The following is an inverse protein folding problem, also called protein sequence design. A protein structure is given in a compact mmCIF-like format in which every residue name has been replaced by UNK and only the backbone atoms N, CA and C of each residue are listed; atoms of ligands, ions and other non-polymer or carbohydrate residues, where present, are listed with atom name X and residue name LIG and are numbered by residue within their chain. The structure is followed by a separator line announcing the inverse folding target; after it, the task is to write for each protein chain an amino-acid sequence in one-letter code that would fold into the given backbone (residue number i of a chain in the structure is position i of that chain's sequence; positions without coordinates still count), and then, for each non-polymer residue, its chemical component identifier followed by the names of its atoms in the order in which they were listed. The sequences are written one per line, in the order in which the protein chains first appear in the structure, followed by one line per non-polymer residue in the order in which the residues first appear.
data_IF_255209164534
#
_entry.id   IF_255209164534
#
_cell.length_a   1.000
_cell.length_b   1.000
_cell.length_c   1.000
_cell.angle_alpha   90.00
_cell.angle_beta   90.00
_cell.angle_gamma   90.00
#
_symmetry.space_group_name_H-M   'P 1'
#
loop_
_entity.id
_entity.type
_entity.pdbx_description
1 polymer ?
#
# COMPACT_ATOMS: atom_id res chain seq x y z
N UNK A 1 -2.91 6.32 -16.50
CA UNK A 1 -3.07 6.10 -18.26
C UNK A 1 -1.94 7.28 -18.81
N UNK A 2 -1.69 6.80 -19.75
CA UNK A 2 -1.13 7.51 -20.65
C UNK A 2 -1.78 8.76 -21.39
N UNK A 3 -1.52 9.65 -20.33
CA UNK A 3 -2.38 11.35 -21.68
C UNK A 3 -2.82 10.95 -23.22
N UNK A 4 -4.03 11.17 -23.32
CA UNK A 4 -4.53 10.79 -24.45
C UNK A 4 -3.99 11.82 -25.68
N UNK A 5 -3.68 13.10 -25.68
CA UNK A 5 -3.20 14.18 -26.12
C UNK A 5 -1.53 13.57 -27.07
N UNK A 6 -1.12 12.79 -25.60
CA UNK A 6 0.44 12.51 -26.16
C UNK A 6 0.23 11.10 -27.21
N UNK A 7 -0.97 10.51 -27.16
CA UNK A 7 -0.74 9.24 -27.78
C UNK A 7 -0.51 9.04 -29.33
N UNK A 8 -0.25 10.27 -30.06
CA UNK A 8 -0.27 10.17 -31.23
C UNK A 8 1.77 10.58 -31.34
N UNK A 9 2.03 11.21 -30.05
CA UNK A 9 3.38 11.72 -30.60
C UNK A 9 4.64 11.00 -29.24
N UNK A 10 4.16 9.43 -28.75
CA UNK A 10 4.60 8.74 -27.75
C UNK A 10 6.32 8.63 -28.56
N UNK A 11 6.29 7.80 -29.71
CA UNK A 11 6.96 7.70 -30.26
C UNK A 11 8.57 8.72 -30.53
N UNK A 12 7.53 10.28 -30.43
CA UNK A 12 9.24 11.11 -30.41
C UNK A 12 9.46 11.34 -29.07
N UNK A 13 9.03 11.26 -27.78
CA UNK A 13 9.11 11.28 -26.35
C UNK A 13 10.07 10.43 -26.12
N UNK A 14 11.08 11.33 -25.69
CA UNK A 14 12.49 10.27 -25.86
C UNK A 14 12.27 9.29 -24.02
N UNK A 15 12.90 8.18 -24.04
CA UNK A 15 12.12 7.60 -22.73
C UNK A 15 13.52 8.24 -21.35
N UNK A 16 12.61 8.43 -20.53
CA UNK A 16 13.84 9.20 -19.37
C UNK A 16 14.49 7.42 -18.60
N UNK A 17 15.62 7.20 -18.96
CA UNK A 17 16.65 6.25 -18.51
C UNK A 17 16.87 6.40 -17.13
N UNK A 18 17.12 5.31 -16.32
CA UNK A 18 17.46 5.50 -14.81
C UNK A 18 18.67 4.56 -14.73
N UNK A 19 19.66 4.88 -13.95
CA UNK A 19 20.77 4.05 -13.45
C UNK A 19 20.35 3.73 -11.81
N UNK A 20 20.52 2.27 -11.83
CA UNK A 20 20.24 2.14 -10.25
C UNK A 20 21.86 2.46 -9.37
N UNK A 21 22.11 3.89 -8.38
CA UNK A 21 23.65 3.80 -7.91
C UNK A 21 24.12 2.94 -7.18
N UNK A 22 23.13 2.09 -5.92
CA UNK A 22 23.64 1.63 -4.84
C UNK A 22 23.38 -0.22 -5.22
N UNK A 23 23.35 -0.24 -6.39
CA UNK A 23 23.13 -1.89 -6.94
C UNK A 23 23.66 -3.32 -5.98
N UNK A 24 25.22 -2.84 -5.29
CA UNK A 24 25.37 -3.81 -4.82
C UNK A 24 24.74 -3.98 -3.03
N UNK A 25 24.32 -2.96 -2.78
CA UNK A 25 23.71 -3.00 -1.59
C UNK A 25 21.93 -3.48 -1.50
N UNK A 26 21.23 -2.91 -3.32
CA UNK A 26 19.90 -3.17 -3.23
C UNK A 26 20.35 -4.45 -3.59
N UNK A 27 20.80 -5.29 -4.44
CA UNK A 27 21.34 -6.90 -4.56
C UNK A 27 21.46 -7.85 -3.76
N UNK A 28 21.85 -7.41 -2.60
CA UNK A 28 22.07 -8.24 -0.96
C UNK A 28 21.22 -8.14 -0.52
N UNK A 29 20.43 -6.93 -0.68
CA UNK A 29 18.91 -6.79 -0.19
C UNK A 29 17.75 -7.62 -0.56
N UNK A 30 17.88 -7.65 -1.95
CA UNK A 30 16.99 -8.43 -2.63
C UNK A 30 17.01 -10.00 -2.31
N UNK A 31 18.54 -10.55 -2.36
CA UNK A 31 19.03 -12.01 -1.85
C UNK A 31 18.05 -12.02 -0.12
N UNK A 32 18.07 -10.60 0.45
CA UNK A 32 18.04 -11.05 1.83
C UNK A 32 16.63 -11.23 1.52
N UNK A 33 15.67 -10.57 0.93
CA UNK A 33 14.26 -10.84 1.08
C UNK A 33 13.66 -12.47 1.10
N UNK A 34 14.45 -13.08 0.28
CA UNK A 34 14.46 -14.83 0.40
C UNK A 34 15.35 -15.47 1.53
N UNK A 35 15.56 -14.82 2.48
CA UNK A 35 16.40 -15.57 3.66
C UNK A 35 15.38 -15.83 4.91
N UNK A 36 14.99 -17.02 5.07
CA UNK A 36 14.52 -17.42 5.98
C UNK A 36 14.98 -16.26 7.78
N UNK A 37 16.13 -16.55 7.59
CA UNK A 37 16.32 -15.48 9.17
C UNK A 37 16.09 -14.28 8.78
N UNK A 38 15.80 -13.49 7.80
CA UNK A 38 15.23 -12.50 7.69
C UNK A 38 13.49 -12.37 8.35
N UNK A 39 13.20 -13.09 8.40
CA UNK A 39 11.71 -13.30 8.97
C UNK A 39 11.39 -13.98 10.00
N UNK A 40 12.38 -14.82 10.39
CA UNK A 40 12.05 -15.60 11.08
C UNK A 40 13.55 -15.38 12.60
N UNK A 41 13.41 -14.47 13.58
CA UNK A 41 14.39 -13.87 13.85
C UNK A 41 14.60 -14.28 15.52
N UNK A 42 15.27 -14.47 16.47
CA UNK A 42 15.34 -14.98 17.41
C UNK A 42 14.13 -14.34 18.37
N UNK A 43 13.89 -13.16 18.31
CA UNK A 43 12.99 -12.42 18.93
C UNK A 43 11.44 -12.74 18.58
N UNK A 44 11.05 -12.73 17.38
CA UNK A 44 9.81 -13.80 17.28
C UNK A 44 9.52 -15.01 17.99
N UNK A 45 10.92 -16.07 17.63
CA UNK A 45 10.91 -16.98 18.71
C UNK A 45 10.88 -16.77 19.93
N UNK A 46 11.22 -15.89 20.82
CA UNK A 46 11.11 -15.96 22.18
C UNK A 46 9.82 -15.26 22.77
N UNK A 47 9.38 -14.57 21.32
CA UNK A 47 7.85 -14.05 21.75
C UNK A 47 6.84 -14.66 21.14
N UNK A 48 7.42 -16.26 20.82
CA UNK A 48 6.02 -16.94 20.37
C UNK A 48 4.72 -17.17 21.31
N UNK A 49 5.02 -17.59 22.44
CA UNK A 49 3.91 -18.00 23.11
C UNK A 49 3.37 -16.69 23.73
N UNK A 50 1.62 -16.95 23.93
CA UNK A 50 1.32 -16.13 24.07
C UNK A 50 1.20 -15.85 26.25
N UNK A 51 1.09 -14.50 26.11
CA UNK A 51 1.23 -14.22 27.54
C UNK A 51 0.22 -15.39 28.88
N UNK A 52 -0.41 -15.48 29.89
CA UNK A 52 -1.46 -16.25 30.31
C UNK A 52 -2.07 -14.93 30.57
N UNK A 53 -3.60 -14.99 30.84
CA UNK A 53 -4.63 -14.12 30.82
C UNK A 53 -5.30 -14.80 32.22
N UNK A 54 -5.29 -13.57 32.88
CA UNK A 54 -6.36 -13.76 34.20
C UNK A 54 -7.58 -13.98 34.05
N UNK A 55 -7.93 -14.03 32.65
CA UNK A 55 -9.72 -14.32 32.84
C UNK A 55 -9.84 -15.90 32.48
N UNK A 56 -11.01 -16.02 33.37
CA UNK A 56 -11.68 -17.43 33.10
C UNK A 56 -11.63 -18.13 31.61
N UNK A 57 -11.14 -19.38 31.31
CA UNK A 57 -11.72 -19.62 29.79
C UNK A 57 -10.03 -19.95 29.61
N UNK A 58 -10.21 -20.83 28.30
CA UNK A 58 -8.96 -21.70 27.56
C UNK A 58 -8.22 -20.32 27.01
N UNK A 59 -6.90 -20.58 27.93
CA UNK A 59 -5.62 -19.86 27.90
C UNK A 59 -5.25 -19.68 25.86
N UNK A 60 -4.67 -18.67 25.41
CA UNK A 60 -4.17 -18.89 24.38
C UNK A 60 -2.60 -19.24 24.17
N UNK A 61 -2.52 -20.28 23.28
CA UNK A 61 -1.04 -21.04 23.25
C UNK A 61 -0.01 -20.11 22.64
N UNK A 62 -0.72 -19.54 21.31
CA UNK A 62 0.22 -18.71 20.38
C UNK A 62 -0.31 -17.02 20.92
N UNK A 63 1.04 -16.37 20.53
CA UNK A 63 1.28 -14.80 20.46
C UNK A 63 0.56 -14.06 19.33
N UNK A 64 0.12 -12.97 19.27
CA UNK A 64 0.15 -12.37 18.13
C UNK A 64 1.61 -12.11 17.22
N UNK A 65 2.28 -12.33 17.67
CA UNK A 65 3.38 -12.18 16.86
C UNK A 65 3.63 -13.81 15.95
N UNK A 66 3.33 -14.93 17.00
CA UNK A 66 3.22 -16.18 16.23
C UNK A 66 2.52 -16.15 15.07
N UNK A 67 1.10 -15.63 15.22
CA UNK A 67 0.34 -16.04 14.19
C UNK A 67 0.87 -15.18 13.05
N UNK A 68 1.05 -13.44 13.15
CA UNK A 68 1.75 -12.53 12.39
C UNK A 68 2.61 -13.18 11.52
N UNK A 69 3.56 -13.98 11.75
CA UNK A 69 5.07 -14.39 11.15
C UNK A 69 4.31 -15.67 10.07
N UNK A 70 3.93 -16.23 11.02
CA UNK A 70 3.04 -17.73 10.27
C UNK A 70 2.21 -17.10 8.62
N UNK A 71 1.54 -15.91 9.14
CA UNK A 71 0.65 -15.58 7.85
C UNK A 71 1.38 -14.79 7.15
N UNK A 72 2.41 -13.96 7.77
CA UNK A 72 3.75 -13.06 6.80
C UNK A 72 4.20 -14.12 6.31
N UNK A 73 4.95 -15.17 6.60
CA UNK A 73 5.45 -16.05 5.64
C UNK A 73 4.33 -16.76 4.68
N UNK A 74 2.83 -17.57 4.70
CA UNK A 74 1.98 -17.51 4.18
C UNK A 74 2.06 -16.94 2.84
N UNK A 75 1.98 -15.35 3.03
CA UNK A 75 1.67 -14.39 1.98
C UNK A 75 3.18 -14.01 1.22
N UNK A 76 4.11 -14.01 1.73
CA UNK A 76 5.63 -13.98 1.25
C UNK A 76 5.43 -15.19 0.09
N UNK A 77 5.62 -16.49 0.72
CA UNK A 77 5.75 -17.53 0.20
C UNK A 77 4.40 -18.26 -1.01
N UNK A 78 3.65 -17.43 -0.88
CA UNK A 78 2.07 -17.57 -1.49
C UNK A 78 1.49 -18.95 -1.22
N UNK A 79 1.76 -19.59 0.61
CA UNK A 79 1.27 -20.87 0.43
C UNK A 79 -0.42 -20.85 0.64
N UNK A 80 -0.88 -21.78 0.72
CA UNK A 80 -2.59 -21.97 1.84
C UNK A 80 -1.96 -22.57 3.32
N UNK A 81 -2.95 -21.73 3.70
CA UNK A 81 -2.79 -22.04 5.16
C UNK A 81 -2.53 -23.60 6.02
N UNK A 82 -2.65 -24.29 5.61
CA UNK A 82 -1.97 -25.94 5.34
C UNK A 82 -0.98 -26.01 5.61
N UNK A 83 -0.62 -25.24 4.13
CA UNK A 83 0.72 -25.31 3.81
C UNK A 83 1.70 -24.68 4.78
N UNK A 84 1.35 -23.30 5.21
CA UNK A 84 1.91 -22.98 5.63
C UNK A 84 2.37 -23.28 7.05
N UNK A 85 1.38 -23.52 7.46
CA UNK A 85 1.62 -24.15 9.32
C UNK A 85 2.63 -25.51 8.91
N UNK A 86 2.36 -26.32 8.13
CA UNK A 86 3.49 -27.34 8.11
C UNK A 86 4.87 -26.90 7.01
N UNK A 87 5.09 -25.77 6.32
CA UNK A 87 6.31 -25.30 6.20
C UNK A 87 6.64 -24.69 7.69
N UNK A 88 5.83 -23.78 8.10
CA UNK A 88 6.66 -23.41 9.81
C UNK A 88 6.69 -24.74 10.16
N UNK A 89 6.22 -25.52 10.85
CA UNK A 89 7.00 -26.79 11.76
C UNK A 89 8.15 -27.04 11.15
N UNK A 90 7.91 -27.41 9.92
CA UNK A 90 9.43 -28.13 8.88
C UNK A 90 10.66 -27.24 9.32
N UNK A 91 10.34 -25.54 9.08
CA UNK A 91 11.51 -25.03 9.17
C UNK A 91 12.02 -24.81 10.86
N UNK A 92 11.24 -24.62 11.96
CA UNK A 92 11.19 -24.92 12.84
C UNK A 92 12.15 -26.06 13.66
N UNK A 93 12.05 -27.41 13.36
CA UNK A 93 12.70 -28.81 13.34
C UNK A 93 13.44 -28.45 12.91
N UNK A 94 13.80 -28.21 11.64
CA UNK A 94 15.24 -27.73 10.60
C UNK A 94 16.24 -26.93 11.76
N UNK A 95 15.62 -25.93 12.54
CA UNK A 95 16.37 -24.88 13.29
C UNK A 95 16.60 -25.18 14.86
N UNK A 96 16.37 -26.69 14.71
CA UNK A 96 16.31 -27.20 16.08
C UNK A 96 15.28 -26.83 17.63
N UNK A 97 14.57 -26.28 17.02
CA UNK A 97 13.43 -25.45 17.71
C UNK A 97 12.36 -26.18 18.07
N UNK A 98 11.55 -26.41 19.10
CA UNK A 98 11.20 -27.23 19.83
C UNK A 98 9.84 -26.37 20.08
N UNK A 99 8.67 -25.85 19.19
CA UNK A 99 7.51 -24.53 19.12
C UNK A 99 6.41 -24.86 18.94
N UNK A 100 5.58 -25.31 19.06
CA UNK A 100 4.24 -25.48 18.94
C UNK A 100 3.83 -24.66 17.48
N UNK A 101 2.95 -24.86 16.33
CA UNK A 101 2.99 -24.74 14.84
C UNK A 101 1.20 -24.08 15.10
N UNK A 102 0.38 -22.72 15.08
CA UNK A 102 -0.90 -22.48 15.17
C UNK A 102 -1.69 -23.52 13.21
N UNK A 103 -3.00 -24.26 13.83
CA UNK A 103 -3.22 -24.77 12.75
C UNK A 103 -4.19 -23.84 12.02
N UNK A 104 -4.37 -24.44 10.65
CA UNK A 104 -5.05 -23.60 9.74
C UNK A 104 -6.47 -22.97 10.01
N UNK A 105 -7.19 -23.45 11.18
CA UNK A 105 -8.20 -22.88 11.48
C UNK A 105 -7.81 -21.51 12.80
N UNK A 106 -6.95 -21.53 13.60
CA UNK A 106 -6.18 -20.67 14.20
C UNK A 106 -6.01 -19.66 13.21
N UNK A 107 -5.23 -19.95 12.37
CA UNK A 107 -4.53 -18.79 11.75
C UNK A 107 -5.53 -18.12 11.04
N UNK A 108 -6.44 -19.21 10.50
CA UNK A 108 -8.11 -18.13 9.78
C UNK A 108 -8.59 -17.39 10.85
N UNK A 109 -8.71 -17.86 11.88
CA UNK A 109 -10.12 -17.30 12.70
C UNK A 109 -8.69 -15.85 13.35
N UNK A 110 -7.56 -16.54 14.04
CA UNK A 110 -6.38 -14.59 14.50
C UNK A 110 -6.29 -13.94 13.25
N UNK A 111 -6.07 -13.90 12.17
CA UNK A 111 -6.13 -13.34 11.05
C UNK A 111 -6.93 -12.32 10.75
N UNK A 112 -8.15 -12.91 10.99
CA UNK A 112 -9.12 -11.09 10.88
C UNK A 112 -9.16 -10.34 12.00
N UNK A 113 -8.42 -10.72 12.97
CA UNK A 113 -7.57 -9.06 14.00
C UNK A 113 -6.75 -8.33 13.64
N UNK A 114 -5.83 -8.71 12.72
CA UNK A 114 -5.14 -7.61 12.10
C UNK A 114 -5.83 -6.70 11.05
N UNK A 115 -7.23 -6.89 10.72
CA UNK A 115 -7.90 -6.16 9.69
C UNK A 115 -7.89 -4.47 10.58
N UNK A 116 -7.91 -4.29 11.30
CA UNK A 116 -7.45 -2.76 11.74
C UNK A 116 -6.03 -2.34 12.26
N UNK A 117 -5.50 -3.29 11.72
CA UNK A 117 -3.74 -2.99 11.80
C UNK A 117 -3.24 -1.73 10.99
N UNK A 118 -2.86 -0.67 11.50
CA UNK A 118 -2.52 0.26 10.51
C UNK A 118 -0.78 -0.14 10.07
N UNK A 119 -0.11 0.40 9.34
CA UNK A 119 1.74 0.26 8.96
C UNK A 119 2.07 1.26 10.24
N UNK A 120 3.32 0.62 9.76
CA UNK A 120 4.21 1.23 10.99
C UNK A 120 5.38 1.96 9.91
N UNK A 121 5.18 3.25 9.73
CA UNK A 121 6.34 3.62 9.30
C UNK A 121 7.51 4.13 9.98
N UNK A 122 8.63 4.24 9.52
CA UNK A 122 9.94 4.55 9.98
C UNK A 122 10.36 6.06 10.54
N UNK A 123 9.72 6.47 11.78
CA UNK A 123 9.25 7.50 12.41
C UNK A 123 10.50 8.60 12.14
N UNK A 124 10.34 9.45 10.91
CA UNK A 124 11.74 10.37 10.36
C UNK A 124 12.00 11.22 10.79
N UNK A 125 10.88 11.66 11.78
CA UNK A 125 10.81 13.68 11.95
C UNK A 125 10.15 14.44 11.15
N UNK A 126 10.67 14.50 9.92
CA UNK A 126 10.58 15.00 9.04
C UNK A 126 8.57 15.17 8.36
N UNK A 127 8.72 16.49 8.15
CA UNK A 127 7.51 16.09 7.45
C UNK A 127 7.22 15.24 6.22
N UNK A 128 6.18 14.11 6.43
CA UNK A 128 6.42 13.46 4.94
C UNK A 128 5.16 13.70 3.67
N UNK A 129 5.84 13.48 2.76
CA UNK A 129 5.28 13.64 1.31
C UNK A 129 4.50 12.28 0.15
N UNK A 130 2.74 12.15 0.98
CA UNK A 130 2.37 11.20 0.45
C UNK A 130 1.62 10.95 -1.11
N UNK A 131 1.69 10.24 -1.88
CA UNK A 131 0.91 9.73 -2.78
C UNK A 131 0.05 8.49 -2.55
N UNK A 132 -1.06 9.37 -3.01
CA UNK A 132 -2.53 8.68 -3.53
C UNK A 132 -2.49 7.75 -4.63
N UNK A 133 -3.01 6.58 -4.69
CA UNK A 133 -3.35 5.96 -5.69
C UNK A 133 -4.49 4.53 -5.53
N UNK A 134 -5.24 3.90 -6.26
CA UNK A 134 -5.69 3.09 -6.32
C UNK A 134 -5.77 2.22 -6.68
N UNK A 135 -6.12 0.36 -6.75
CA UNK A 135 -5.82 -0.65 -7.83
C UNK A 135 -6.73 -1.69 -7.40
N UNK A 136 -7.36 -2.00 -8.39
CA UNK A 136 -8.56 -3.36 -8.22
C UNK A 136 -7.32 -4.71 -7.63
N UNK A 137 -7.84 -5.61 -6.81
CA UNK A 137 -7.72 -6.94 -6.08
C UNK A 137 -8.73 -7.71 -6.40
N UNK A 138 -8.43 -8.90 -7.35
CA UNK A 138 -9.66 -9.86 -7.49
C UNK A 138 -9.78 -10.58 -6.19
N UNK A 139 -11.01 -11.25 -6.19
CA UNK A 139 -11.42 -12.41 -5.12
C UNK A 139 -11.07 -13.61 -5.74
N UNK A 140 -10.44 -14.55 -5.08
CA UNK A 140 -9.84 -16.21 -5.07
C UNK A 140 -10.76 -16.86 -5.12
N UNK A 141 -11.60 -17.78 -5.37
CA UNK A 141 -12.50 -18.22 -6.05
C UNK A 141 -13.68 -17.97 -6.53
N UNK A 142 -14.17 -16.82 -6.28
CA UNK A 142 -15.01 -15.98 -6.83
C UNK A 142 -15.42 -15.99 -8.03
N UNK A 143 -16.59 -16.77 -8.81
CA UNK A 143 -17.01 -16.51 -9.60
C UNK A 143 -16.57 -17.52 -10.74
N UNK A 144 -15.05 -18.19 -10.99
CA UNK A 144 -14.66 -18.87 -12.03
C UNK A 144 -15.48 -20.16 -12.07
N UNK A 145 -16.07 -21.22 -11.03
CA UNK A 145 -17.32 -21.89 -11.38
C UNK A 145 -18.47 -21.58 -12.19
N UNK A 146 -19.21 -20.36 -11.73
CA UNK A 146 -20.14 -19.99 -12.29
C UNK A 146 -19.86 -18.97 -13.54
N UNK A 147 -18.68 -18.74 -13.88
CA UNK A 147 -18.42 -18.31 -15.44
C UNK A 147 -18.37 -19.25 -16.43
N UNK A 148 -17.91 -20.59 -16.08
CA UNK A 148 -17.33 -21.77 -16.70
C UNK A 148 -19.11 -22.51 -16.80
N UNK A 149 -19.92 -22.53 -16.05
CA UNK A 149 -21.41 -22.95 -16.07
C UNK A 149 -22.39 -22.01 -16.62
N UNK A 150 -22.53 -21.05 -16.26
CA UNK A 150 -23.40 -19.89 -16.33
C UNK A 150 -23.37 -18.69 -17.38
N UNK A 151 -21.84 -18.51 -17.69
CA UNK A 151 -21.23 -17.63 -18.98
C UNK A 151 -21.59 -16.00 -18.42
N UNK A 152 -22.04 -16.37 -17.70
CA UNK A 152 -22.18 -14.67 -16.51
C UNK A 152 -21.68 -14.37 -15.15
N UNK A 153 -19.99 -14.14 -15.07
CA UNK A 153 -19.65 -13.86 -14.36
C UNK A 153 -18.92 -12.48 -14.18
N UNK A 154 -19.33 -11.29 -13.23
CA UNK A 154 -18.92 -10.27 -12.58
C UNK A 154 -18.16 -11.35 -11.79
N UNK A 155 -16.36 -10.93 -11.96
CA UNK A 155 -15.37 -11.24 -11.41
C UNK A 155 -15.50 -10.55 -9.94
N UNK A 156 -15.95 -10.74 -8.75
CA UNK A 156 -15.86 -9.74 -7.87
C UNK A 156 -13.95 -8.76 -7.42
N UNK A 157 -14.34 -7.28 -7.44
CA UNK A 157 -12.82 -7.03 -7.18
C UNK A 157 -13.41 -6.03 -6.37
N UNK A 158 -12.31 -6.08 -5.41
CA UNK A 158 -12.13 -4.98 -4.23
C UNK A 158 -11.19 -3.55 -4.35
N UNK A 159 -10.83 -2.67 -4.02
CA UNK A 159 -10.59 -1.62 -4.50
C UNK A 159 -9.27 -1.28 -3.13
N UNK A 160 -7.94 -1.85 -3.29
CA UNK A 160 -6.62 -1.16 -2.14
C UNK A 160 -6.57 0.15 -2.80
N UNK A 161 -7.01 0.96 -1.44
CA UNK A 161 -6.35 2.13 -1.86
C UNK A 161 -4.82 2.29 -0.57
N UNK A 162 -3.74 3.27 -1.41
CA UNK A 162 -2.57 2.78 -0.87
C UNK A 162 -2.30 4.41 -0.86
N UNK A 163 -1.85 5.21 0.45
CA UNK A 163 -1.13 5.86 0.73
C UNK A 163 0.31 5.76 0.79
N UNK A 164 1.38 6.15 -0.05
CA UNK A 164 2.84 5.92 0.00
C UNK A 164 3.84 7.36 0.12
N UNK A 165 4.85 6.83 1.25
CA UNK A 165 5.66 8.15 1.50
C UNK A 165 6.57 8.27 0.40
N UNK A 166 6.45 9.26 -0.17
CA UNK A 166 7.59 9.22 -1.05
C UNK A 166 9.28 9.57 -0.82
N UNK A 167 9.32 9.46 0.06
CA UNK A 167 10.94 9.77 0.73
C UNK A 167 11.34 8.21 1.20
N UNK A 168 10.48 7.70 1.70
CA UNK A 168 10.85 6.49 1.98
C UNK A 168 10.27 5.40 1.04
N UNK A 169 8.94 5.73 0.33
CA UNK A 169 8.40 4.78 -0.63
C UNK A 169 7.80 3.17 0.02
N UNK A 170 7.80 3.55 1.71
CA UNK A 170 7.10 2.91 2.57
C UNK A 170 5.41 3.51 2.46
N UNK A 171 4.61 2.26 2.42
CA UNK A 171 2.96 2.51 2.63
C UNK A 171 2.61 2.70 4.33
N UNK A 172 2.29 3.82 4.59
CA UNK A 172 1.74 4.69 5.04
C UNK A 172 0.56 4.51 5.91
N UNK A 173 -0.67 4.27 4.66
CA UNK A 173 -1.60 4.00 5.11
C UNK A 173 -2.60 2.98 3.81
N UNK A 174 -3.55 2.30 4.13
CA UNK A 174 -4.19 1.51 3.13
C UNK A 174 -5.25 1.52 3.83
N UNK A 175 -6.29 1.51 2.87
CA UNK A 175 -7.77 0.76 2.88
C UNK A 175 -8.24 -0.07 1.66
N UNK A 176 -9.27 -0.50 2.44
CA UNK A 176 -9.58 -1.98 1.34
C UNK A 176 -11.25 -1.43 0.85
N UNK A 177 -11.62 -1.01 -0.09
CA UNK A 177 -12.99 -0.86 -0.39
C UNK A 177 -13.70 -1.82 -1.39
N UNK A 178 -15.19 -1.27 -1.94
CA UNK A 178 -16.21 -2.71 -2.99
C UNK A 178 -15.20 -1.70 -4.50
N UNK A 179 -15.23 -2.79 -5.18
CA UNK A 179 -14.51 -2.29 -6.51
C UNK A 179 -15.21 -0.92 -6.99
N UNK A 180 -16.75 -0.64 -7.10
CA UNK A 180 -17.59 0.36 -7.18
C UNK A 180 -17.12 1.93 -6.58
N UNK A 181 -16.45 1.55 -5.51
CA UNK A 181 -16.50 2.67 -4.85
C UNK A 181 -15.36 3.96 -5.40
N UNK A 182 -16.21 5.28 -4.95
CA UNK A 182 -14.97 6.18 -5.42
C UNK A 182 -14.05 6.12 -4.80
N UNK A 183 -13.12 6.84 -5.29
CA UNK A 183 -11.26 7.12 -4.73
C UNK A 183 -11.44 7.90 -3.85
N UNK A 184 -11.81 9.15 -4.14
CA UNK A 184 -11.68 10.60 -3.23
C UNK A 184 -12.43 10.18 -1.98
N UNK A 185 -13.82 9.80 -1.92
CA UNK A 185 -14.22 9.11 -0.85
C UNK A 185 -13.41 8.34 0.47
N UNK A 186 -12.15 7.66 -0.04
CA UNK A 186 -11.02 7.00 1.01
C UNK A 186 -10.59 7.69 1.55
N UNK A 187 -10.43 8.98 0.71
CA UNK A 187 -8.51 10.01 1.35
C UNK A 187 -9.71 10.19 2.84
N UNK A 188 -10.08 10.80 3.35
CA UNK A 188 -10.45 10.95 4.66
C UNK A 188 -9.46 9.31 5.97
N UNK A 189 -9.98 8.28 5.48
CA UNK A 189 -9.77 7.22 6.29
C UNK A 189 -8.17 7.00 5.96
N UNK A 190 -7.26 7.25 4.85
CA UNK A 190 -5.88 6.85 4.55
C UNK A 190 -5.33 7.68 5.69
N UNK A 191 -5.86 9.72 5.40
CA UNK A 191 -4.87 10.28 6.46
C UNK A 191 -4.96 10.34 8.08
N UNK A 192 -6.22 9.62 8.17
CA UNK A 192 -6.26 9.24 9.76
C UNK A 192 -5.16 8.53 10.33
N UNK A 193 -4.98 7.35 9.45
CA UNK A 193 -3.94 6.51 9.46
C UNK A 193 -2.70 6.99 9.80
N UNK A 194 -1.94 8.41 8.60
CA UNK A 194 -1.20 8.94 9.14
C UNK A 194 -0.94 10.04 10.53
N UNK A 195 0.08 9.38 11.38
CA UNK A 195 0.35 9.80 12.58
C UNK A 195 1.65 11.14 12.70
N UNK A 196 2.23 11.13 11.34
CA UNK A 196 3.34 12.32 11.53
C UNK A 196 2.25 13.14 10.81
N UNK A 197 3.65 14.65 10.63
CA UNK A 197 2.89 15.78 9.71
C UNK A 197 2.94 15.37 8.28
N UNK A 198 2.33 15.99 7.41
CA UNK A 198 2.04 15.86 6.32
C UNK A 198 2.42 17.22 5.40
N UNK A 199 3.23 16.85 4.78
CA UNK A 199 3.73 18.12 3.69
C UNK A 199 3.28 18.55 2.74
N UNK A 200 3.10 17.17 2.15
CA UNK A 200 1.91 17.07 0.52
C UNK A 200 1.02 15.95 0.34
N UNK A 201 0.07 15.97 -0.50
CA UNK A 201 -1.16 15.00 -0.80
C UNK A 201 -1.18 15.09 -2.47
N UNK A 202 -0.32 14.07 -2.85
CA UNK A 202 -0.42 14.23 -4.21
C UNK A 202 -1.27 13.26 -4.46
N UNK A 203 -1.85 13.14 -5.74
CA UNK A 203 -3.41 12.05 -6.26
C UNK A 203 -3.03 12.48 -7.98
N UNK A 204 -3.78 11.17 -8.51
CA UNK A 204 -4.23 11.54 -10.00
C UNK A 204 -5.38 12.50 -9.66
N UNK A 205 -5.91 12.72 -11.52
CA UNK A 205 -7.13 13.22 -11.51
C UNK A 205 -8.84 12.65 -11.34
N UNK A 206 -8.93 11.30 -10.59
CA UNK A 206 -9.82 10.96 -9.88
C UNK A 206 -10.06 11.45 -8.75
N UNK A 207 -9.26 12.10 -7.94
CA UNK A 207 -9.24 12.59 -6.31
C UNK A 207 -9.44 14.30 -6.60
N UNK A 208 -9.48 15.14 -7.70
CA UNK A 208 -9.90 16.20 -7.89
C UNK A 208 -11.08 16.34 -7.51
N UNK A 209 -11.72 16.57 -6.12
CA UNK A 209 -12.75 16.81 -5.36
C UNK A 209 -12.87 17.30 -3.78
N UNK A 210 -13.87 18.21 -4.11
CA UNK A 210 -13.42 19.26 -2.86
C UNK A 210 -13.06 18.51 -1.40
N UNK A 211 -13.70 17.16 -1.66
CA UNK A 211 -13.52 16.55 0.09
C UNK A 211 -12.52 16.05 0.31
N UNK A 212 -11.25 15.85 -0.83
CA UNK A 212 -9.99 15.85 -0.50
C UNK A 212 -9.18 16.95 -0.02
N UNK A 213 -9.37 17.93 -1.04
CA UNK A 213 -8.82 18.88 -0.20
C UNK A 213 -9.20 19.32 1.25
N UNK A 214 -10.83 19.09 1.49
CA UNK A 214 -11.36 19.29 2.69
C UNK A 214 -10.36 18.63 4.00
N UNK A 215 -10.21 17.48 3.46
CA UNK A 215 -9.84 16.43 4.15
C UNK A 215 -8.66 16.39 4.82
N UNK A 216 -7.52 16.33 3.55
CA UNK A 216 -6.46 17.01 3.94
C UNK A 216 -6.01 18.70 5.08
N UNK A 217 -7.20 19.73 4.60
CA UNK A 217 -7.08 21.05 5.67
C UNK A 217 -7.46 20.38 6.87
N UNK A 218 -8.37 18.95 7.20
CA UNK A 218 -9.32 19.13 8.41
C UNK A 218 -8.16 18.37 8.87
N UNK A 219 -7.32 17.23 8.49
CA UNK A 219 -5.96 16.23 9.18
C UNK A 219 -5.32 17.27 9.90
N UNK A 220 -5.23 18.27 9.09
CA UNK A 220 -3.80 19.22 9.49
C UNK A 220 -4.04 21.05 9.05
N UNK A 221 -4.48 21.78 10.31
CA UNK A 221 -5.02 22.91 9.81
C UNK A 221 -3.67 23.70 9.79
N UNK A 222 -2.66 23.40 10.60
CA UNK A 222 -1.56 24.43 10.30
C UNK A 222 0.09 23.63 10.52
N UNK A 223 1.07 23.53 9.68
CA UNK A 223 0.71 24.11 8.36
C UNK A 223 -0.11 23.16 7.44
N UNK A 224 -0.47 23.65 6.53
CA UNK A 224 -1.99 22.76 5.82
C UNK A 224 -1.18 22.12 4.82
N UNK A 225 -1.37 20.46 4.43
CA UNK A 225 -0.24 19.68 3.44
C UNK A 225 -0.52 20.77 2.30
N UNK A 226 0.04 20.57 1.18
CA UNK A 226 -0.07 21.28 -0.32
C UNK A 226 -1.07 20.06 -0.72
N UNK A 227 -1.89 19.95 -1.43
CA UNK A 227 -2.50 19.23 -2.16
C UNK A 227 -2.38 19.59 -3.68
N UNK A 228 -1.48 18.31 -4.20
CA UNK A 228 -1.04 18.08 -5.59
C UNK A 228 -1.68 17.34 -6.78
N UNK A 229 -2.60 18.03 -7.09
CA UNK A 229 -3.71 16.97 -7.78
C UNK A 229 -4.15 18.00 -9.22
N UNK A 230 -3.98 17.23 -10.76
CA UNK A 230 -4.35 18.01 -11.70
C UNK A 230 -5.58 17.80 -11.57
N UNK A 231 -6.19 18.95 -12.43
CA UNK A 231 -7.63 19.02 -12.76
C UNK A 231 -8.45 18.23 -13.66
N UNK A 232 -9.50 17.84 -13.10
CA UNK A 232 -10.21 17.02 -14.50
C UNK A 232 -10.26 17.85 -15.84
N UNK A 233 -10.71 16.97 -16.71
CA UNK A 233 -10.87 17.81 -18.18
C UNK A 233 -12.25 19.09 -18.07
N UNK A 234 -13.17 19.21 -17.02
CA UNK A 234 -14.45 19.65 -16.98
C UNK A 234 -14.10 21.06 -15.68
N UNK A 235 -13.02 21.16 -15.05
CA UNK A 235 -12.82 21.70 -13.65
C UNK A 235 -12.61 23.02 -14.22
N UNK A 236 -13.70 23.94 -13.66
CA UNK A 236 -13.81 25.42 -13.97
C UNK A 236 -13.28 26.17 -12.36
N UNK A 237 -12.64 27.09 -12.52
CA UNK A 237 -12.31 27.74 -10.86
C UNK A 237 -13.61 28.62 -9.94
N UNK A 238 -13.72 28.56 -8.69
CA UNK A 238 -14.51 28.56 -8.17
C UNK A 238 -14.72 30.15 -7.94
N UNK A 239 -13.37 30.99 -7.76
CA UNK A 239 -13.04 32.19 -7.88
C UNK A 239 -11.94 32.54 -8.92
N UNK A 240 -12.11 33.56 -9.48
CA UNK A 240 -10.88 34.24 -10.66
C UNK A 240 -10.24 34.75 -9.63
N UNK A 241 -10.42 35.48 -8.71
CA UNK A 241 -10.01 36.44 -7.77
C UNK A 241 -9.17 35.74 -6.52
N UNK A 242 -7.81 36.73 -6.60
CA UNK A 242 -6.60 35.69 -6.29
C UNK A 242 -6.64 35.37 -4.70
N UNK A 243 -7.44 36.68 -3.94
CA UNK A 243 -7.26 36.56 -2.76
C UNK A 243 -8.32 35.69 -1.90
N UNK A 244 -9.37 34.77 -3.19
CA UNK A 244 -10.17 33.99 -2.70
C UNK A 244 -10.17 32.64 -3.62
N UNK A 245 -8.67 32.19 -4.23
CA UNK A 245 -8.39 31.34 -4.56
C UNK A 245 -8.36 30.29 -3.46
N UNK A 246 -8.82 28.74 -4.16
CA UNK A 246 -8.83 27.43 -2.89
C UNK A 246 -7.42 26.97 -4.02
N UNK A 247 -6.57 26.31 -3.16
CA UNK A 247 -5.45 25.46 -3.80
C UNK A 247 -5.72 24.55 -4.78
N UNK A 248 -7.41 24.44 -5.39
CA UNK A 248 -7.97 23.91 -6.33
C UNK A 248 -7.31 25.08 -7.78
N UNK A 249 -8.38 25.94 -7.63
CA UNK A 249 -8.01 26.80 -8.04
C UNK A 249 -6.96 27.49 -9.18
N UNK A 250 -6.00 27.52 -7.72
CA UNK A 250 -4.48 27.67 -8.39
C UNK A 250 -3.83 26.82 -9.14
N UNK A 251 -4.31 25.50 -9.39
CA UNK A 251 -3.65 24.30 -9.56
C UNK A 251 -4.63 24.28 -11.24
N UNK A 252 -6.12 24.56 -11.37
CA UNK A 252 -6.37 25.32 -12.21
C UNK A 252 -6.07 25.71 -13.50
N UNK A 253 -5.39 27.43 -12.71
CA UNK A 253 -5.31 28.41 -13.40
C UNK A 253 -3.42 28.47 -13.90
N UNK A 254 -2.86 27.79 -13.20
CA UNK A 254 -1.42 27.25 -13.14
C UNK A 254 -1.18 26.07 -14.73
N UNK A 255 -2.14 25.52 -14.29
CA UNK A 255 -2.62 24.47 -15.94
C UNK A 255 -2.87 25.28 -17.28
N UNK A 256 -3.79 26.10 -16.98
CA UNK A 256 -4.27 26.95 -18.12
C UNK A 256 -2.69 28.12 -18.54
N UNK A 257 -2.14 28.56 -17.64
CA UNK A 257 -1.20 29.56 -17.92
C UNK A 257 0.03 28.73 -18.92
N UNK A 258 0.25 27.25 -18.03
CA UNK A 258 1.99 26.62 -18.27
C UNK A 258 1.82 25.62 -19.28
N UNK A 259 0.72 25.47 -19.21
CA UNK A 259 0.35 23.94 -19.83
C UNK A 259 0.54 22.88 -18.61
N UNK A 260 -0.10 21.61 -18.92
CA UNK A 260 0.04 20.30 -18.07
C UNK A 260 1.35 19.90 -17.72
N UNK A 261 2.46 19.80 -18.30
CA UNK A 261 3.75 19.39 -19.05
C UNK A 261 4.36 21.11 -17.49
N UNK A 262 4.19 22.21 -17.62
CA UNK A 262 4.91 23.28 -17.19
C UNK A 262 4.45 23.19 -15.67
N UNK A 263 3.00 22.70 -15.77
CA UNK A 263 2.20 22.91 -14.11
C UNK A 263 3.08 21.21 -13.54
N UNK A 264 3.40 20.11 -14.20
CA UNK A 264 3.51 19.22 -13.66
C UNK A 264 5.43 19.20 -12.84
N UNK A 265 6.37 19.90 -13.63
CA UNK A 265 7.45 20.17 -13.08
C UNK A 265 7.01 21.53 -11.98
N UNK A 266 6.50 22.22 -12.20
CA UNK A 266 6.76 23.19 -10.97
C UNK A 266 6.31 23.02 -9.61
N UNK A 267 5.07 22.01 -9.49
CA UNK A 267 4.57 20.71 -8.52
C UNK A 267 5.24 19.66 -7.95
N UNK A 268 6.30 19.21 -8.98
CA UNK A 268 6.91 18.01 -8.39
C UNK A 268 6.18 17.02 -8.98
N UNK A 269 4.77 17.04 -9.54
CA UNK A 269 3.77 16.24 -9.74
C UNK A 269 4.74 14.86 -10.75
N UNK A 270 5.58 14.57 -11.12
CA UNK A 270 6.15 13.37 -11.31
C UNK A 270 6.48 12.08 -10.11
N UNK A 271 6.50 13.08 -8.77
CA UNK A 271 6.39 12.01 -7.82
C UNK A 271 5.55 10.95 -7.74
N UNK A 272 4.20 10.94 -8.57
CA UNK A 272 3.04 10.30 -8.53
C UNK A 272 3.27 8.79 -8.73
N UNK A 273 4.24 8.49 -9.63
CA UNK A 273 4.83 7.13 -9.86
C UNK A 273 5.18 6.44 -8.91
N UNK A 274 5.62 6.58 -7.86
CA UNK A 274 5.95 5.28 -6.83
C UNK A 274 5.04 5.24 -5.83
N UNK A 275 3.84 5.97 -6.12
CA UNK A 275 2.19 4.97 -5.95
C UNK A 275 2.46 3.81 -6.85
N UNK A 276 2.15 4.18 -8.08
CA UNK A 276 2.40 3.04 -9.45
C UNK A 276 3.16 2.12 -8.65
N UNK A 277 4.36 2.55 -8.63
CA UNK A 277 5.58 1.56 -8.17
C UNK A 277 4.92 0.83 -7.16
N UNK A 278 4.70 1.31 -5.85
CA UNK A 278 4.42 0.34 -4.62
C UNK A 278 2.83 -0.11 -4.95
N UNK A 279 1.97 -0.41 -6.12
CA UNK A 279 1.20 -0.81 -6.51
C UNK A 279 1.57 -2.26 -7.02
N UNK A 280 2.89 -1.54 -7.76
CA UNK A 280 3.84 -2.68 -8.86
C UNK A 280 4.19 -4.01 -7.77
N UNK A 281 4.66 -3.50 -7.15
CA UNK A 281 5.51 -4.34 -5.71
C UNK A 281 3.99 -5.26 -4.82
N UNK A 282 3.47 -4.73 -4.44
CA UNK A 282 2.66 -5.50 -4.41
C UNK A 282 2.21 -6.56 -5.09
N UNK A 283 1.35 -6.22 -6.13
CA UNK A 283 0.53 -7.08 -7.52
C UNK A 283 1.90 -8.73 -7.86
N UNK A 284 3.16 -7.57 -7.55
CA UNK A 284 4.25 -8.70 -8.05
C UNK A 284 4.66 -9.78 -6.82
N UNK A 285 4.77 -9.00 -5.79
CA UNK A 285 5.50 -10.05 -4.51
C UNK A 285 4.71 -10.62 -3.48
N UNK A 286 3.19 -10.01 -3.80
CA UNK A 286 1.94 -10.70 -2.91
C UNK A 286 0.85 -11.34 -3.59
N UNK A 287 1.09 -10.85 -4.74
CA UNK A 287 -0.17 -10.80 -5.62
C UNK A 287 -1.50 -10.07 -5.94
N UNK A 288 -1.85 -10.10 -6.92
CA UNK A 288 -3.11 -9.50 -7.43
C UNK A 288 -4.86 -10.38 -6.75
N UNK A 289 -4.66 -11.39 -5.92
CA UNK A 289 -5.73 -11.76 -5.50
C UNK A 289 -5.92 -11.96 -4.19
N UNK A 290 -6.82 -11.63 -3.69
CA UNK A 290 -7.37 -12.06 -2.17
C UNK A 290 -7.63 -13.32 -1.78
N UNK A 291 -7.64 -14.39 -0.63
CA UNK A 291 -7.11 -15.29 -0.45
C UNK A 291 -8.16 -15.59 0.35
N UNK A 292 -8.57 -14.74 1.60
CA UNK A 292 -9.36 -14.72 2.35
C UNK A 292 -10.55 -14.90 1.99
N UNK A 293 -11.59 -15.35 2.58
CA UNK A 293 -13.51 -15.49 2.93
C UNK A 293 -13.79 -14.20 3.04
N UNK A 294 -13.44 -13.59 4.25
CA UNK A 294 -14.36 -12.72 5.24
C UNK A 294 -13.61 -11.02 4.82
N UNK A 295 -14.19 -10.48 4.97
CA UNK A 295 -14.13 -9.03 4.69
C UNK A 295 -12.86 -8.43 5.62
N UNK A 296 -12.59 -9.33 6.87
CA UNK A 296 -11.83 -8.79 8.13
C UNK A 296 -10.34 -9.92 7.98
N UNK A 297 -10.47 -10.71 7.38
CA UNK A 297 -9.66 -11.61 7.08
C UNK A 297 -8.55 -11.24 5.90
N UNK A 298 -9.71 -10.59 4.82
CA UNK A 298 -9.06 -9.42 3.63
C UNK A 298 -8.34 -8.18 3.86
N UNK A 299 -8.88 -7.81 4.63
CA UNK A 299 -7.91 -6.75 5.33
C UNK A 299 -6.97 -7.46 6.37
N UNK A 300 -7.35 -8.02 7.08
CA UNK A 300 -5.89 -8.71 7.26
C UNK A 300 -5.23 -9.00 6.67
N UNK A 301 -4.92 -9.58 5.75
CA UNK A 301 -4.15 -10.21 4.69
C UNK A 301 -3.86 -8.85 3.63
N UNK A 302 -4.23 -7.76 3.70
CA UNK A 302 -4.00 -6.46 3.37
C UNK A 302 -3.09 -5.53 4.07
N UNK A 303 -3.08 -5.86 5.80
CA UNK A 303 -2.57 -4.93 6.32
C UNK A 303 -0.93 -6.31 7.16
N UNK A 304 -1.28 -7.20 7.16
CA UNK A 304 0.14 -8.26 6.79
C UNK A 304 0.62 -8.31 5.59
N UNK A 305 0.48 -8.26 4.45
CA UNK A 305 1.50 -7.48 3.41
C UNK A 305 1.58 -6.03 2.83
N UNK A 306 1.05 -5.60 3.34
CA UNK A 306 1.51 -3.78 3.76
C UNK A 306 2.90 -3.89 4.81
N UNK A 307 2.82 -4.39 5.76
CA UNK A 307 3.91 -4.30 6.52
C UNK A 307 5.58 -5.25 6.07
N UNK A 308 4.84 -6.56 5.66
CA UNK A 308 5.90 -7.03 4.87
C UNK A 308 6.73 -6.15 3.92
N UNK A 309 6.08 -5.47 2.49
CA UNK A 309 6.28 -5.02 1.89
C UNK A 309 7.29 -3.76 2.52
N UNK A 310 6.53 -3.38 3.88
CA UNK A 310 7.43 -1.88 3.89
C UNK A 310 8.96 -2.48 4.65
N UNK A 311 8.76 -3.80 5.54
CA UNK A 311 9.88 -4.33 6.01
C UNK A 311 11.29 -5.10 4.95
N UNK A 312 10.87 -5.37 3.82
CA UNK A 312 11.54 -5.58 2.19
C UNK A 312 12.20 -4.11 1.91
N UNK A 313 11.33 -2.90 2.23
CA UNK A 313 11.62 -1.49 1.13
C UNK A 313 13.15 -1.37 2.49
N UNK A 314 12.71 -1.35 3.57
CA UNK A 314 13.71 -0.80 4.52
C UNK A 314 15.01 -1.64 4.28
N UNK A 315 15.12 -3.03 4.16
CA UNK A 315 16.61 -3.19 4.03
C UNK A 315 16.69 -3.45 2.95
N UNK A 316 15.99 -2.99 1.72
CA UNK A 316 16.80 -2.53 0.32
C UNK A 316 15.95 -1.62 -0.53
N UNK A 317 16.12 -0.65 -1.24
CA UNK A 317 15.72 0.28 -1.63
C UNK A 317 16.75 1.06 -2.85
N UNK A 318 16.28 0.59 -4.53
CA UNK A 318 16.87 1.29 -5.17
C UNK A 318 16.71 2.43 -4.94
N UNK A 319 18.16 3.32 -5.14
CA UNK A 319 18.69 4.81 -5.57
C UNK A 319 18.99 5.02 -6.74
N UNK A 320 18.34 5.68 -7.71
CA UNK A 320 18.14 5.82 -9.16
C UNK A 320 18.18 7.12 -9.38
N UNK A 321 19.33 7.57 -10.42
CA UNK A 321 19.47 8.47 -10.88
C UNK A 321 19.04 8.80 -12.50
N UNK A 322 18.40 9.74 -12.79
CA UNK A 322 18.08 9.91 -14.54
C UNK A 322 19.31 9.81 -15.12
N UNK A 323 19.60 9.22 -16.22
CA UNK A 323 20.55 9.50 -17.17
C UNK A 323 20.26 9.75 -18.35
N UNK A 324 20.35 10.67 -19.32
CA UNK A 324 20.18 11.17 -20.72
C UNK A 324 18.79 11.99 -20.42
#
# INVERSE_FOLDING_TARGET
MPFKYNAARRHRIPRARYRVTNWPAYEAGLQRRGDLTFWLDQSALAGWHAPRRRTPGGQPIYSDLAIELVLTLRLVFHLALRQAAAFTASVLRLLGVDLPVPDHTTLSRRGQAFAGRQPRVAAGGDPIHLVLDSTGLQLFGQGEWDAEKHGRVRRRWLKLHLAVDATTGEIAAHALSEGTADDAAQVPALLRQVEDQIASVTADGAYDDEPTYAAAAARQPDPRPDVVIPRRASAVPRSNDAAQQSPRDRHIQLIAEKGRMGWQRATGYGGRSLAETAIGRYKHLIGPKLRARTRSGQNGDVALSVQALNRMIRVAKPISVRVG
#
